data_IF_487834623838
#
_entry.id   IF_487834623838
#
_cell.length_a   1.000
_cell.length_b   1.000
_cell.length_c   1.000
_cell.angle_alpha   90.00
_cell.angle_beta   90.00
_cell.angle_gamma   90.00
#
_symmetry.space_group_name_H-M   'P 1'
#
loop_
_entity.id
_entity.type
_entity.pdbx_description
1 polymer ?
#
# COMPACT_ATOMS: atom_id res chain seq x y z
N UNK A 1 -10.52 8.01 5.37
CA UNK A 1 -9.32 8.07 4.01
C UNK A 1 -8.61 6.70 4.12
N UNK A 2 -7.48 6.78 5.14
CA UNK A 2 -6.57 5.54 5.15
C UNK A 2 -7.17 4.04 5.31
N UNK A 3 -7.78 4.15 6.39
CA UNK A 3 -8.68 2.94 6.63
C UNK A 3 -9.79 2.35 5.33
N UNK A 4 -10.29 3.54 4.52
CA UNK A 4 -11.37 3.19 3.32
C UNK A 4 -10.71 3.21 2.47
N UNK A 5 -9.45 3.12 2.09
CA UNK A 5 -8.11 2.72 1.20
C UNK A 5 -7.62 1.24 1.38
N UNK A 6 -7.14 1.28 2.41
CA UNK A 6 -7.47 -0.56 2.81
C UNK A 6 -8.48 -1.04 2.96
N UNK A 7 -9.88 -0.56 2.75
CA UNK A 7 -11.06 -1.67 2.31
C UNK A 7 -11.91 -1.16 1.32
N UNK A 8 -11.09 -0.26 0.26
CA UNK A 8 -11.82 -0.15 -1.22
C UNK A 8 -10.93 -1.32 -1.83
N UNK A 9 -12.18 -2.69 -2.56
CA UNK A 9 -12.53 -3.53 -3.24
C UNK A 9 -10.49 -4.35 -3.99
N UNK A 10 -10.04 -4.39 -2.86
CA UNK A 10 -9.12 -5.48 -2.51
C UNK A 10 -9.71 -6.71 -2.56
N UNK A 11 -9.40 -7.91 -3.95
CA UNK A 11 -9.91 -9.26 -3.62
C UNK A 11 -8.75 -9.70 -3.11
N UNK A 12 -8.74 -10.06 -1.75
CA UNK A 12 -7.81 -10.75 -0.82
C UNK A 12 -6.71 -11.80 -1.63
N UNK A 13 -7.72 -12.80 -2.33
CA UNK A 13 -7.11 -13.86 -2.97
C UNK A 13 -6.13 -13.48 -4.21
N UNK A 14 -6.11 -12.30 -4.63
CA UNK A 14 -5.08 -11.78 -5.87
C UNK A 14 -4.37 -11.00 -4.92
N UNK A 15 -4.55 -10.22 -4.44
CA UNK A 15 -3.80 -9.28 -3.96
C UNK A 15 -4.18 -9.65 -2.13
N UNK A 16 -2.45 -10.02 -1.94
CA UNK A 16 -2.49 -9.88 -0.40
C UNK A 16 -2.88 -9.15 0.48
N UNK A 17 -2.56 -8.15 0.21
CA UNK A 17 -3.14 -6.68 0.77
C UNK A 17 -3.89 -5.54 -0.06
N UNK A 18 -3.53 -4.50 0.04
CA UNK A 18 -3.31 -3.37 1.10
C UNK A 18 -2.80 -4.07 2.58
N UNK A 19 -1.67 -3.79 3.25
CA UNK A 19 -1.21 -4.07 4.10
C UNK A 19 -1.14 -2.52 4.84
N UNK A 20 -0.50 -1.34 4.55
CA UNK A 20 -0.35 -0.24 4.37
C UNK A 20 -0.63 0.72 3.61
N UNK A 21 -1.04 2.44 4.51
CA UNK A 21 -0.96 2.78 3.09
C UNK A 21 1.03 3.49 3.63
N UNK A 22 1.40 3.74 2.80
CA UNK A 22 2.66 4.35 2.63
C UNK A 22 2.79 5.62 2.19
N UNK A 23 1.79 6.32 1.23
CA UNK A 23 1.73 7.77 1.28
C UNK A 23 0.19 7.56 0.38
N UNK A 24 -0.40 8.78 0.77
CA UNK A 24 -1.53 9.71 0.60
C UNK A 24 -1.40 11.36 -0.08
N UNK A 25 -1.88 11.38 -1.33
CA UNK A 25 -1.62 12.39 -1.48
C UNK A 25 -3.52 13.42 -1.79
N UNK A 26 -3.99 14.28 -0.74
CA UNK A 26 -5.12 14.51 -0.51
C UNK A 26 -5.77 15.31 -1.22
N UNK A 27 -4.95 16.18 -2.15
CA UNK A 27 -5.47 16.88 -3.13
C UNK A 27 -6.33 16.74 -4.17
N UNK A 28 -6.38 16.83 -5.18
CA UNK A 28 -7.65 16.82 -6.49
C UNK A 28 -7.47 15.85 -7.17
N UNK A 29 -6.01 15.25 -7.31
CA UNK A 29 -5.91 13.81 -8.20
C UNK A 29 -6.06 12.36 -6.85
N UNK A 30 -6.23 12.74 -5.95
CA UNK A 30 -6.32 11.74 -4.87
C UNK A 30 -5.64 10.55 -4.85
N UNK A 31 -4.36 9.98 -4.75
CA UNK A 31 -3.61 8.49 -5.36
C UNK A 31 -2.95 8.32 -3.82
N UNK A 32 -2.69 7.01 -4.06
CA UNK A 32 -2.32 6.41 -2.68
C UNK A 32 -0.81 5.32 -2.96
N UNK A 33 0.32 5.51 -2.43
CA UNK A 33 0.96 4.52 -2.64
C UNK A 33 0.80 3.29 -1.00
N UNK A 34 1.15 2.04 -1.54
CA UNK A 34 0.54 1.33 0.11
C UNK A 34 1.41 -0.03 -0.53
N UNK A 35 1.78 -0.36 0.34
CA UNK A 35 2.72 -1.71 0.85
C UNK A 35 1.14 -3.39 0.13
N UNK A 36 1.71 -3.80 -0.46
CA UNK A 36 0.83 -5.28 -0.48
C UNK A 36 1.64 -6.50 -0.73
N UNK A 37 0.90 -7.32 -0.44
CA UNK A 37 1.04 -8.74 -1.36
C UNK A 37 0.89 -8.77 -2.71
N UNK A 38 1.28 -9.51 -3.70
CA UNK A 38 0.67 -9.40 -5.09
C UNK A 38 1.39 -10.88 -5.48
N UNK A 39 0.69 -11.74 -6.30
CA UNK A 39 0.68 -12.65 -6.30
C UNK A 39 1.25 -13.15 -7.60
N UNK A 40 2.63 -13.93 -7.84
CA UNK A 40 3.18 -14.03 -9.23
C UNK A 40 3.47 -15.57 -9.29
N UNK A 41 2.75 -15.80 -9.97
CA UNK A 41 3.25 -17.75 -10.05
C UNK A 41 2.67 -18.47 -9.31
N UNK A 42 1.87 -17.88 -8.63
CA UNK A 42 1.20 -18.83 -7.20
C UNK A 42 1.74 -17.88 -5.91
N UNK A 43 2.76 -17.55 -5.67
CA UNK A 43 3.54 -16.79 -4.70
C UNK A 43 2.91 -15.66 -3.99
N UNK A 44 2.99 -15.21 -3.26
CA UNK A 44 3.35 -13.75 -2.60
C UNK A 44 4.46 -13.51 -3.01
N UNK A 45 4.31 -12.40 -3.51
CA UNK A 45 5.43 -11.45 -3.07
C UNK A 45 5.39 -9.46 -2.72
N UNK A 46 6.55 -9.44 -1.85
CA UNK A 46 6.09 -7.80 -1.48
C UNK A 46 6.61 -7.07 -2.52
N UNK A 47 5.33 -6.08 -2.89
CA UNK A 47 5.46 -4.93 -3.70
C UNK A 47 5.06 -3.64 -3.04
N UNK A 48 5.42 -2.33 -3.70
CA UNK A 48 4.67 -1.40 -3.70
C UNK A 48 3.11 -1.18 -4.62
N UNK A 49 2.66 -1.26 -4.41
CA UNK A 49 1.14 -0.29 -5.38
C UNK A 49 0.91 0.76 -5.33
N UNK A 50 0.37 1.35 -6.47
CA UNK A 50 -0.37 2.77 -6.75
C UNK A 50 -1.64 2.87 -7.27
N UNK A 51 -2.56 3.63 -6.79
CA UNK A 51 -3.86 3.41 -7.75
C UNK A 51 -4.20 5.03 -7.27
N UNK A 52 -5.04 5.49 -7.75
CA UNK A 52 -6.10 6.71 -7.73
C UNK A 52 -7.29 6.87 -7.20
N UNK A 53 -7.82 7.75 -6.78
CA UNK A 53 -9.52 7.61 -5.82
C UNK A 53 -9.93 8.72 -6.64
N UNK A 54 -11.33 8.72 -6.88
CA UNK A 54 -12.55 9.42 -7.44
C UNK A 54 -13.54 9.05 -6.66
N UNK A 55 -13.77 9.84 -6.00
CA UNK A 55 -14.73 10.35 -4.94
C UNK A 55 -14.73 8.86 -3.76
N UNK A 56 -15.54 7.87 -3.94
CA UNK A 56 -14.92 6.59 -2.54
C UNK A 56 -14.93 5.69 -3.88
N UNK A 57 -14.72 5.88 -5.03
CA UNK A 57 -13.99 4.64 -5.79
C UNK A 57 -12.37 4.59 -6.09
N UNK A 58 -11.96 3.76 -6.78
CA UNK A 58 -10.48 3.57 -6.81
C UNK A 58 -10.75 3.40 -8.58
N UNK A 59 -9.80 3.89 -9.16
CA UNK A 59 -9.23 4.05 -10.48
C UNK A 59 -8.15 3.22 -10.86
N UNK A 60 -7.70 2.82 -11.67
CA UNK A 60 -9.37 2.05 -12.88
C UNK A 60 -10.01 1.60 -11.64
N UNK A 61 -11.43 1.25 -12.59
CA UNK A 61 -12.52 0.45 -11.62
C UNK A 61 -12.98 -0.71 -12.39
N UNK A 62 -12.38 -1.62 -11.61
CA UNK A 62 -13.13 -2.89 -12.37
C UNK A 62 -14.28 -3.45 -11.41
N UNK A 63 -14.93 -4.05 -12.12
CA UNK A 63 -16.38 -4.68 -11.23
C UNK A 63 -15.78 -5.81 -10.10
N UNK A 64 -14.99 -6.71 -10.10
CA UNK A 64 -14.53 -7.79 -9.71
C UNK A 64 -13.18 -7.87 -9.25
N UNK A 65 -12.13 -7.00 -9.76
CA UNK A 65 -10.66 -7.06 -9.32
C UNK A 65 -10.56 -5.67 -8.80
N UNK A 66 -9.31 -5.48 -7.78
CA UNK A 66 -8.75 -4.20 -7.51
C UNK A 66 -7.64 -3.96 -8.92
N UNK A 67 -7.73 -3.31 -9.06
CA UNK A 67 -6.67 -2.93 -10.22
C UNK A 67 -6.07 -1.85 -9.47
N UNK A 68 -4.49 -2.48 -9.30
CA UNK A 68 -3.09 -1.82 -8.94
C UNK A 68 -2.15 -1.48 -9.77
N UNK A 69 -1.44 -0.71 -10.03
CA UNK A 69 -0.19 -0.42 -10.86
C UNK A 69 1.13 -0.80 -10.14
N UNK A 70 1.19 -2.30 -9.86
CA UNK A 70 2.41 -2.71 -9.44
C UNK A 70 3.36 -2.05 -9.72
N UNK A 71 4.55 -1.38 -8.79
CA UNK A 71 5.47 -0.99 -9.01
C UNK A 71 7.15 -1.79 -8.67
N UNK A 72 7.50 -1.99 -9.95
CA UNK A 72 8.69 -2.31 -10.20
C UNK A 72 9.73 -2.48 -8.78
N UNK A 73 9.85 -4.00 -8.31
CA UNK A 73 11.00 -3.96 -6.98
C UNK A 73 12.13 -2.79 -7.36
N UNK A 74 12.74 -2.82 -8.17
CA UNK A 74 13.86 -2.23 -8.52
C UNK A 74 13.74 -0.44 -8.68
N UNK A 75 12.05 -0.29 -8.80
CA UNK A 75 11.95 1.19 -8.63
C UNK A 75 11.55 1.32 -7.07
N UNK A 76 11.44 0.66 -6.37
CA UNK A 76 10.58 0.86 -5.16
C UNK A 76 11.30 1.63 -3.85
N UNK A 77 12.56 1.49 -3.93
CA UNK A 77 13.66 2.13 -3.00
C UNK A 77 13.64 3.57 -3.35
N UNK A 78 14.13 4.05 -5.08
CA UNK A 78 13.95 5.45 -5.23
C UNK A 78 12.65 6.13 -5.29
N UNK A 79 11.41 5.91 -5.55
CA UNK A 79 10.13 6.12 -5.33
C UNK A 79 10.15 6.56 -3.05
N UNK A 80 10.42 5.60 -2.36
CA UNK A 80 10.52 5.47 -1.25
C UNK A 80 11.26 6.74 -0.45
N UNK A 81 12.21 6.93 -1.60
CA UNK A 81 13.31 8.26 -0.82
C UNK A 81 12.70 9.03 -1.46
N UNK A 82 11.90 9.24 -2.89
CA UNK A 82 11.28 10.52 -3.43
C UNK A 82 10.39 11.04 -2.26
N UNK A 83 9.46 10.47 -1.63
CA UNK A 83 8.43 11.05 -0.79
C UNK A 83 8.56 11.85 -0.04
N UNK A 84 7.51 12.73 -0.35
CA UNK A 84 7.93 14.34 0.75
C UNK A 84 7.76 13.54 1.69
N UNK A 85 8.49 14.07 3.19
CA UNK A 85 8.50 13.48 4.39
C UNK A 85 7.35 14.06 5.44
N UNK A 86 6.83 15.23 4.79
CA UNK A 86 5.77 15.55 5.00
C UNK A 86 4.31 15.32 5.13
N UNK A 87 4.45 14.47 4.17
CA UNK A 87 3.11 13.32 3.55
C UNK A 87 3.51 12.42 3.14
N UNK A 88 4.38 11.36 4.15
CA UNK A 88 4.49 10.02 3.76
C UNK A 88 3.59 9.47 5.19
N UNK A 89 2.90 8.90 5.21
CA UNK A 89 1.68 8.35 6.55
C UNK A 89 2.63 7.21 7.36
N UNK A 90 4.10 7.05 7.10
CA UNK A 90 4.40 5.67 7.91
C UNK A 90 5.98 5.73 7.99
N UNK A 91 6.77 4.76 8.75
CA UNK A 91 7.93 4.16 8.49
C UNK A 91 8.18 3.60 7.59
N UNK A 92 9.30 4.34 6.87
CA UNK A 92 10.03 3.96 5.83
C UNK A 92 10.72 2.82 5.89
N UNK A 93 11.34 2.38 7.39
CA UNK A 93 12.55 1.45 7.44
C UNK A 93 11.33 0.13 7.72
N UNK A 94 10.25 -0.05 8.41
CA UNK A 94 9.38 -1.04 8.32
C UNK A 94 8.83 -1.55 6.59
N UNK A 95 8.36 -0.38 5.87
CA UNK A 95 8.21 -0.67 4.79
C UNK A 95 9.45 -1.27 3.82
N UNK A 96 10.39 -0.79 3.89
CA UNK A 96 11.82 -1.57 3.58
C UNK A 96 11.76 -2.88 4.07
N UNK A 97 12.02 -3.40 5.40
CA UNK A 97 11.64 -4.93 5.80
C UNK A 97 11.12 -5.48 5.22
N UNK A 98 9.99 -5.23 4.72
CA UNK A 98 8.86 -5.56 4.08
C UNK A 98 9.36 -6.20 2.77
N UNK A 99 9.71 -5.08 1.95
CA UNK A 99 9.68 -5.16 0.82
C UNK A 99 11.09 -6.05 0.45
N UNK A 100 12.22 -5.74 1.37
CA UNK A 100 12.93 -7.14 1.89
C UNK A 100 13.17 -8.31 1.92
N UNK A 101 11.54 -8.85 2.14
CA UNK A 101 11.14 -9.73 2.71
C UNK A 101 11.53 -10.49 4.11
N UNK A 102 12.40 -9.55 4.81
CA UNK A 102 12.84 -9.48 6.19
C UNK A 102 11.30 -9.36 7.31
N UNK A 103 10.03 -8.68 6.73
CA UNK A 103 8.88 -8.76 7.40
C UNK A 103 7.78 -9.17 6.38
N UNK A 104 6.73 -10.07 7.11
CA UNK A 104 5.56 -10.97 6.45
C UNK A 104 4.73 -9.26 6.18
N UNK A 105 3.78 -9.27 5.69
CA UNK A 105 2.67 -8.26 5.33
C UNK A 105 1.37 -8.29 6.54
N UNK A 106 1.33 -9.53 7.62
CA UNK A 106 0.99 -9.73 8.57
C UNK A 106 1.34 -9.06 9.69
N UNK A 107 2.99 -9.00 9.75
CA UNK A 107 3.99 -8.11 10.64
C UNK A 107 3.97 -6.67 10.17
N UNK A 108 3.77 -6.39 9.14
CA UNK A 108 3.82 -4.84 8.78
C UNK A 108 2.71 -4.28 9.04
N UNK A 109 1.46 -4.62 9.01
CA UNK A 109 -0.33 -4.19 9.40
C UNK A 109 -0.53 -4.32 10.95
N UNK A 110 -0.13 -5.52 11.43
CA UNK A 110 -0.25 -5.13 13.42
C UNK A 110 1.29 -3.97 13.96
N UNK A 111 2.04 -3.81 13.06
CA UNK A 111 2.67 -3.04 13.30
C UNK A 111 2.10 -1.39 13.10
N UNK A 112 1.45 -1.42 12.06
CA UNK A 112 0.72 -0.30 11.57
C UNK A 112 -0.44 -0.18 12.58
N UNK A 113 -1.48 -1.24 13.06
CA UNK A 113 -2.88 -1.02 14.33
C UNK A 113 -2.22 -0.67 15.38
N UNK A 114 -1.23 -0.81 16.12
CA UNK A 114 -0.31 -0.61 16.82
C UNK A 114 -0.05 1.07 17.20
N UNK A 115 0.81 1.60 15.71
CA UNK A 115 1.41 3.31 15.97
C UNK A 115 0.10 3.98 15.90
N UNK A 116 -1.75 3.00 14.95
CA UNK A 116 -2.49 4.07 15.15
C UNK A 116 -3.26 4.38 16.16
N UNK A 117 -3.04 3.18 17.50
CA UNK A 117 -3.24 3.38 18.61
C UNK A 117 -2.64 4.04 19.84
N UNK A 118 -1.33 4.15 19.26
CA UNK A 118 -0.59 4.87 20.55
C UNK A 118 -0.62 6.07 20.35
N UNK A 119 -1.53 6.54 18.42
CA UNK A 119 -1.36 8.00 18.11
C UNK A 119 -2.30 8.70 18.64
N UNK A 120 -3.90 7.41 19.31
CA UNK A 120 -5.02 8.30 19.93
C UNK A 120 -5.21 8.35 21.75
#
# INVERSE_FOLDING_TARGET
>A
MEREILRINSPHEFVGGPYVVVHIEKGKERWAIVAMGWKIEGRMEPRLGIRWFWGSLGNPQSSGYSTWLVIPPMLSRPILLGLPSTVTVWNLRLVQDFLDGRKSGAQLRQAWEENVRSAE
#
